data_IF_229726652467
#
_entry.id   IF_229726652467
#
_cell.length_a   1.000
_cell.length_b   1.000
_cell.length_c   1.000
_cell.angle_alpha   90.00
_cell.angle_beta   90.00
_cell.angle_gamma   90.00
#
_symmetry.space_group_name_H-M   'P 1'
#
loop_
_entity.id
_entity.type
_entity.pdbx_description
1 polymer ?
#
# COMPACT_ATOMS: atom_id res chain seq x y z
N UNK A 1 -32.90 -31.49 4.11
CA UNK A 1 -34.33 -31.14 3.30
C UNK A 1 -34.79 -29.82 3.93
N UNK A 2 -35.24 -29.55 2.97
CA UNK A 2 -36.45 -27.91 2.72
C UNK A 2 -35.70 -26.57 2.51
N UNK A 3 -35.55 -27.01 1.36
CA UNK A 3 -35.17 -25.71 0.04
C UNK A 3 -36.75 -25.45 -0.53
N UNK A 4 -37.16 -24.32 -0.37
CA UNK A 4 -38.71 -23.88 -1.04
C UNK A 4 -39.30 -23.43 -0.54
N UNK A 5 -39.35 -22.30 0.34
CA UNK A 5 -41.22 -21.67 0.38
C UNK A 5 -40.37 -19.81 0.89
N UNK A 6 -40.68 -19.08 -0.50
CA UNK A 6 -41.14 -17.48 -0.14
C UNK A 6 -40.71 -16.72 -1.31
N UNK A 7 -40.39 -17.48 -2.41
CA UNK A 7 -40.55 -17.08 -3.79
C UNK A 7 -41.61 -16.59 -4.37
N UNK A 8 -42.44 -15.54 -4.33
CA UNK A 8 -43.86 -15.08 -5.17
C UNK A 8 -44.43 -13.77 -3.87
N UNK A 9 -44.53 -12.58 -4.01
CA UNK A 9 -45.66 -11.51 -4.56
C UNK A 9 -44.57 -9.90 -3.75
N UNK A 10 -44.94 -9.22 -4.40
CA UNK A 10 -45.63 -8.87 -6.00
C UNK A 10 -45.21 -7.57 -6.72
N UNK A 11 -45.12 -7.92 -8.43
CA UNK A 11 -44.67 -6.61 -9.14
C UNK A 11 -45.66 -5.22 -8.71
N UNK A 12 -44.64 -4.05 -9.26
CA UNK A 12 -45.17 -2.98 -9.80
C UNK A 12 -44.56 -1.74 -9.65
N UNK A 13 -43.73 -1.50 -10.54
CA UNK A 13 -42.84 0.33 -10.23
C UNK A 13 -42.69 0.34 -11.16
N UNK A 14 -43.04 0.77 -12.59
CA UNK A 14 -42.31 1.00 -13.92
C UNK A 14 -41.83 2.28 -13.50
N UNK A 15 -40.57 3.05 -13.78
CA UNK A 15 -40.17 4.34 -14.91
C UNK A 15 -38.55 4.19 -15.47
N UNK A 16 -38.79 4.40 -16.99
CA UNK A 16 -37.75 4.00 -18.10
C UNK A 16 -36.98 5.52 -18.19
N UNK A 17 -35.77 5.11 -18.50
CA UNK A 17 -35.27 6.58 -19.27
C UNK A 17 -33.60 5.94 -19.09
N UNK A 18 -33.14 5.16 -20.24
CA UNK A 18 -32.57 5.78 -21.78
C UNK A 18 -31.08 6.09 -22.02
N UNK A 19 -30.15 5.56 -23.30
CA UNK A 19 -29.64 5.53 -23.57
C UNK A 19 -28.50 6.74 -23.76
N UNK A 20 -27.16 6.25 -23.20
CA UNK A 20 -26.02 7.18 -24.11
C UNK A 20 -25.19 5.92 -25.02
N UNK A 21 -24.38 5.89 -25.88
CA UNK A 21 -23.93 6.62 -26.79
C UNK A 21 -23.51 5.63 -28.33
N UNK A 22 -24.09 5.59 -29.67
CA UNK A 22 -23.62 5.36 -30.82
C UNK A 22 -23.30 6.64 -31.37
N UNK A 23 -22.65 6.90 -31.59
CA UNK A 23 -21.95 8.19 -32.27
C UNK A 23 -20.78 7.97 -33.40
N UNK A 24 -21.34 6.88 -34.21
CA UNK A 24 -20.20 7.11 -35.60
C UNK A 24 -20.63 8.45 -36.39
N UNK A 25 -19.22 9.07 -37.13
CA UNK A 25 -18.89 10.23 -38.11
C UNK A 25 -18.03 10.40 -38.49
N UNK A 26 -17.23 9.71 -39.47
CA UNK A 26 -16.52 9.71 -40.84
C UNK A 26 -16.46 11.02 -41.44
N UNK A 27 -15.06 11.67 -41.69
CA UNK A 27 -14.71 11.97 -42.82
C UNK A 27 -15.31 13.73 -43.72
N UNK A 28 -13.87 14.50 -43.21
CA UNK A 28 -13.50 15.44 -44.83
C UNK A 28 -12.59 16.15 -44.63
N UNK A 29 -11.76 16.47 -45.49
CA UNK A 29 -10.19 16.62 -45.70
C UNK A 29 -9.54 18.28 -45.75
N UNK A 30 -8.36 18.81 -45.71
CA UNK A 30 -7.24 19.80 -46.42
C UNK A 30 -7.54 21.07 -45.85
N UNK A 31 -6.60 21.77 -45.99
CA UNK A 31 -4.74 21.82 -46.09
C UNK A 31 -4.08 22.40 -45.32
N UNK A 32 -2.98 22.52 -45.37
CA UNK A 32 -1.57 22.48 -44.91
C UNK A 32 -1.38 24.02 -44.60
N UNK A 33 -0.29 24.13 -43.16
CA UNK A 33 0.56 25.46 -43.22
C UNK A 33 1.83 24.37 -42.05
N UNK A 34 3.17 24.24 -42.44
CA UNK A 34 4.29 24.64 -42.06
C UNK A 34 4.99 23.93 -40.89
N UNK A 35 5.74 22.95 -41.46
CA UNK A 35 6.98 22.31 -40.80
C UNK A 35 7.56 23.08 -40.21
N UNK A 36 7.79 23.14 -38.73
CA UNK A 36 8.56 23.37 -38.50
C UNK A 36 9.20 22.15 -37.01
N UNK A 37 10.60 22.00 -37.05
CA UNK A 37 10.97 20.59 -36.49
C UNK A 37 11.09 21.46 -35.04
N UNK A 38 9.85 21.22 -34.40
CA UNK A 38 9.85 21.06 -32.63
C UNK A 38 11.06 19.95 -32.25
N UNK A 39 12.08 20.58 -32.23
CA UNK A 39 13.28 19.69 -31.29
C UNK A 39 12.57 19.08 -30.05
N UNK A 40 12.35 17.61 -30.43
CA UNK A 40 11.74 17.19 -29.55
C UNK A 40 12.69 16.61 -28.47
N UNK A 41 13.10 17.59 -27.32
CA UNK A 41 13.67 17.00 -26.04
C UNK A 41 13.14 16.21 -25.84
N UNK A 42 13.81 14.66 -26.10
CA UNK A 42 13.71 13.68 -24.75
C UNK A 42 13.77 14.06 -23.67
N UNK A 43 12.65 14.44 -22.51
CA UNK A 43 12.95 14.77 -21.82
C UNK A 43 13.32 13.15 -20.61
N UNK A 44 14.16 12.75 -20.75
CA UNK A 44 14.29 11.55 -19.89
C UNK A 44 13.74 11.83 -18.70
N UNK A 45 12.86 10.45 -18.17
CA UNK A 45 12.72 10.53 -16.83
C UNK A 45 13.97 10.31 -15.82
N UNK A 46 14.12 11.39 -14.87
CA UNK A 46 14.41 12.01 -13.93
C UNK A 46 14.18 11.11 -12.87
N UNK A 47 15.10 9.72 -12.76
CA UNK A 47 14.53 9.48 -11.50
C UNK A 47 14.94 9.90 -10.40
N UNK A 48 13.59 10.22 -9.99
CA UNK A 48 13.85 10.99 -8.18
C UNK A 48 14.97 10.63 -7.32
N UNK A 49 15.84 11.67 -6.78
CA UNK A 49 17.30 11.40 -6.13
C UNK A 49 16.86 10.39 -4.94
N UNK A 50 17.70 9.14 -4.83
CA UNK A 50 17.76 8.44 -4.34
C UNK A 50 18.05 9.15 -2.50
N UNK A 51 16.86 9.67 -1.39
CA UNK A 51 17.39 10.36 -0.56
C UNK A 51 17.55 9.25 1.17
N UNK A 52 18.90 8.67 1.26
CA UNK A 52 19.18 8.19 1.87
C UNK A 52 18.11 8.04 3.53
N UNK A 53 17.79 7.20 4.44
CA UNK A 53 17.54 7.54 5.31
C UNK A 53 18.20 8.02 6.69
N UNK A 54 18.26 9.08 7.18
CA UNK A 54 19.35 9.43 8.34
C UNK A 54 19.52 8.25 9.70
N UNK A 55 20.62 8.26 10.46
CA UNK A 55 20.56 7.57 11.04
C UNK A 55 19.19 7.80 12.13
N UNK A 56 19.07 9.36 12.39
CA UNK A 56 18.20 9.75 13.11
C UNK A 56 16.63 9.07 12.76
N UNK A 57 16.42 9.14 11.35
CA UNK A 57 15.64 8.58 11.10
C UNK A 57 15.06 6.98 11.67
N UNK A 58 16.50 6.56 11.22
CA UNK A 58 16.43 4.89 11.09
C UNK A 58 16.32 4.61 13.25
N UNK A 59 16.66 5.40 14.04
CA UNK A 59 16.41 4.89 15.38
C UNK A 59 15.04 5.58 16.09
N UNK A 60 14.35 6.55 15.23
CA UNK A 60 13.21 6.76 15.72
C UNK A 60 12.12 5.56 15.08
N UNK A 61 12.19 5.12 13.98
CA UNK A 61 11.53 4.45 13.26
C UNK A 61 11.98 2.83 13.90
N UNK A 62 12.67 2.16 14.76
CA UNK A 62 13.15 1.19 14.90
C UNK A 62 12.06 1.38 16.27
N UNK A 63 12.77 2.28 16.87
CA UNK A 63 11.90 2.73 18.66
C UNK A 63 10.41 2.34 18.80
N UNK A 64 9.72 3.10 17.28
CA UNK A 64 8.23 2.99 17.09
C UNK A 64 7.61 2.17 16.42
N UNK A 65 8.13 1.26 15.81
CA UNK A 65 7.88 0.24 14.85
C UNK A 65 7.60 -0.96 16.10
N UNK A 66 8.78 -1.25 17.21
CA UNK A 66 8.59 -2.37 18.19
C UNK A 66 7.85 -1.65 19.29
N UNK A 67 7.51 -0.63 19.29
CA UNK A 67 6.45 -0.35 20.31
C UNK A 67 4.91 -0.56 19.96
N UNK A 68 4.69 -0.45 18.50
CA UNK A 68 3.93 -0.66 17.88
C UNK A 68 3.56 -2.44 17.44
N UNK A 69 4.40 -2.76 17.28
CA UNK A 69 4.68 -4.50 17.27
C UNK A 69 4.01 -4.75 18.24
N UNK A 70 4.77 -4.87 19.78
CA UNK A 70 4.32 -5.66 20.64
C UNK A 70 2.70 -5.03 21.30
N UNK A 71 2.41 -4.04 20.85
CA UNK A 71 0.97 -3.44 21.19
C UNK A 71 0.00 -4.04 20.43
N UNK A 72 0.38 -4.60 18.90
CA UNK A 72 -0.07 -4.97 18.27
C UNK A 72 -0.26 -6.57 18.59
N UNK A 73 0.62 -7.27 19.27
CA UNK A 73 0.87 -8.70 19.80
C UNK A 73 -0.15 -9.47 21.00
N UNK A 74 0.39 -8.37 21.51
CA UNK A 74 -0.60 -7.86 22.88
C UNK A 74 -2.01 -7.60 23.13
N UNK A 75 -2.42 -7.45 21.54
CA UNK A 75 -3.94 -6.92 21.71
C UNK A 75 -4.51 -8.22 20.63
N UNK A 76 -3.70 -9.08 20.10
CA UNK A 76 -4.06 -10.17 19.48
C UNK A 76 -4.02 -11.52 20.16
N UNK A 77 -4.81 -12.19 20.63
CA UNK A 77 -5.44 -13.40 21.21
C UNK A 77 -5.11 -14.59 20.44
N UNK A 78 -4.33 -14.89 18.92
CA UNK A 78 -3.90 -15.41 18.11
C UNK A 78 -2.15 -15.53 18.37
N UNK A 79 -2.02 -14.37 19.03
CA UNK A 79 0.14 -13.90 19.09
C UNK A 79 0.33 -15.34 19.01
N UNK A 80 1.33 -15.69 18.22
CA UNK A 80 2.60 -16.84 18.66
C UNK A 80 3.43 -16.74 19.44
N UNK A 81 3.52 -15.24 19.74
CA UNK A 81 4.72 -14.87 20.94
C UNK A 81 3.80 -14.66 21.80
N UNK A 82 4.11 -15.40 23.50
CA UNK A 82 3.24 -14.93 24.31
C UNK A 82 4.30 -14.35 25.76
N UNK A 83 5.36 -14.87 25.57
CA UNK A 83 6.07 -14.07 26.35
C UNK A 83 6.81 -13.28 25.90
N UNK A 84 6.61 -11.83 26.92
CA UNK A 84 6.56 -10.41 26.57
C UNK A 84 8.20 -10.29 26.18
N UNK A 85 9.14 -10.55 26.80
CA UNK A 85 10.64 -10.86 26.44
C UNK A 85 10.80 -11.22 25.33
N UNK A 86 10.13 -12.43 25.14
CA UNK A 86 10.69 -13.27 23.06
C UNK A 86 10.02 -12.14 22.36
N UNK A 87 8.68 -11.91 22.79
CA UNK A 87 7.99 -10.54 21.72
C UNK A 87 8.61 -9.79 21.85
N UNK A 88 9.38 -8.94 22.62
CA UNK A 88 10.33 -7.88 22.79
C UNK A 88 11.35 -7.67 21.54
N UNK A 89 12.59 -8.90 21.32
CA UNK A 89 13.04 -9.76 20.49
C UNK A 89 13.10 -9.88 19.30
N UNK A 90 11.60 -10.23 19.01
CA UNK A 90 11.17 -10.63 17.42
C UNK A 90 11.07 -9.10 16.84
N UNK A 91 9.94 -8.46 17.95
CA UNK A 91 9.75 -6.80 17.40
C UNK A 91 11.39 -6.18 16.64
N UNK A 92 12.34 -6.17 17.65
CA UNK A 92 13.56 -5.87 17.77
C UNK A 92 14.39 -6.30 16.39
N UNK A 93 14.13 -7.26 16.55
CA UNK A 93 14.77 -8.22 15.07
C UNK A 93 13.98 -7.84 14.15
N UNK A 94 12.77 -7.68 13.78
CA UNK A 94 11.75 -7.38 12.77
C UNK A 94 12.52 -5.40 12.68
N UNK A 95 11.93 -4.56 13.40
CA UNK A 95 12.66 -2.89 13.34
C UNK A 95 13.75 -2.99 13.02
N UNK A 96 15.24 -3.58 12.97
CA UNK A 96 15.99 -3.41 12.26
C UNK A 96 16.24 -4.44 11.37
N UNK A 97 15.55 -5.09 10.64
CA UNK A 97 15.61 -5.47 8.90
C UNK A 97 14.53 -5.28 8.12
N UNK A 98 13.70 -4.30 8.91
CA UNK A 98 12.89 -3.23 7.90
C UNK A 98 13.59 -1.82 7.88
N UNK A 99 14.43 -1.50 8.98
CA UNK A 99 14.43 -0.34 8.55
C UNK A 99 15.72 0.15 8.26
N UNK A 100 16.83 -1.55 7.36
CA UNK A 100 17.78 -1.36 6.31
C UNK A 100 16.95 -1.35 4.94
N UNK A 101 15.69 -1.61 4.54
CA UNK A 101 14.92 -1.73 3.46
C UNK A 101 13.96 -0.56 3.11
N UNK A 102 13.46 0.11 4.23
CA UNK A 102 12.15 0.89 3.74
C UNK A 102 13.15 2.45 3.62
N UNK A 103 12.23 2.88 2.37
CA UNK A 103 12.38 4.37 2.00
C UNK A 103 12.33 5.55 3.02
N UNK A 104 13.07 6.48 2.62
CA UNK A 104 12.85 7.42 3.34
C UNK A 104 11.67 7.91 3.16
N UNK A 105 10.52 7.74 2.25
CA UNK A 105 9.41 8.70 2.25
C UNK A 105 8.64 7.78 3.22
N UNK A 106 8.61 6.33 3.68
CA UNK A 106 8.14 5.62 4.43
C UNK A 106 8.46 5.77 5.60
N UNK A 107 9.59 5.69 6.16
CA UNK A 107 10.09 6.36 7.35
C UNK A 107 9.75 6.94 8.11
N UNK A 108 9.48 8.50 7.18
CA UNK A 108 9.64 9.40 7.61
C UNK A 108 7.54 9.49 7.98
N UNK A 109 6.99 8.79 6.63
CA UNK A 109 5.63 8.75 7.19
C UNK A 109 5.18 8.05 8.26
N UNK A 110 6.03 6.62 8.77
CA UNK A 110 5.58 6.22 10.20
C UNK A 110 6.12 6.99 10.63
N UNK A 111 7.24 7.40 10.97
CA UNK A 111 7.79 8.72 12.30
C UNK A 111 6.42 9.61 12.64
N UNK A 112 5.79 10.02 11.61
CA UNK A 112 5.11 11.28 12.04
C UNK A 112 3.36 10.90 12.02
N UNK A 113 3.27 9.85 11.22
CA UNK A 113 1.55 9.75 11.32
C UNK A 113 1.48 8.33 12.24
N UNK A 114 2.47 7.68 12.54
CA UNK A 114 2.50 6.28 13.39
C UNK A 114 1.64 5.37 12.71
N UNK A 115 1.32 5.01 11.36
CA UNK A 115 0.30 4.16 10.12
C UNK A 115 1.49 3.12 9.76
N UNK A 116 1.19 2.31 9.45
CA UNK A 116 1.91 1.41 9.06
C UNK A 116 1.32 1.26 7.42
N UNK A 117 2.55 1.61 7.04
CA UNK A 117 1.97 2.19 5.21
C UNK A 117 1.85 1.12 4.68
N UNK A 118 1.78 0.18 3.57
CA UNK A 118 0.95 -1.11 2.93
C UNK A 118 2.29 -1.73 2.83
N UNK A 119 3.42 -1.34 1.88
CA UNK A 119 4.62 -1.65 1.92
C UNK A 119 5.60 -2.09 3.75
N UNK A 120 5.26 -1.55 4.47
CA UNK A 120 5.78 -1.93 5.82
C UNK A 120 4.82 -3.05 6.15
N UNK A 121 3.80 -3.17 5.52
CA UNK A 121 3.04 -4.47 6.19
C UNK A 121 3.63 -6.17 5.83
N UNK A 122 4.14 -5.36 4.56
CA UNK A 122 4.61 -6.94 3.67
C UNK A 122 5.90 -7.21 3.96
N UNK A 123 6.88 -5.71 4.44
CA UNK A 123 8.04 -6.37 4.73
C UNK A 123 8.03 -6.60 6.39
N UNK A 124 6.98 -6.59 7.00
CA UNK A 124 6.97 -6.99 8.21
C UNK A 124 6.22 -8.34 8.55
N UNK A 125 5.84 -9.05 7.37
CA UNK A 125 5.52 -10.27 7.45
C UNK A 125 6.68 -11.15 6.74
N UNK A 126 7.50 -10.16 6.02
CA UNK A 126 8.71 -11.04 5.92
C UNK A 126 9.74 -11.45 6.67
N UNK A 127 9.93 -10.16 7.60
CA UNK A 127 10.71 -10.08 8.35
C UNK A 127 10.58 -11.16 9.58
N UNK A 128 8.72 -10.91 9.76
CA UNK A 128 8.22 -11.77 11.11
C UNK A 128 8.73 -13.25 10.50
N UNK A 129 8.35 -13.76 9.71
CA UNK A 129 9.02 -14.83 8.82
C UNK A 129 10.87 -15.06 9.08
N UNK A 130 11.87 -14.52 8.95
CA UNK A 130 12.85 -14.59 9.13
C UNK A 130 13.55 -14.35 10.94
N UNK A 131 12.82 -13.31 11.62
CA UNK A 131 13.22 -13.23 13.01
C UNK A 131 12.84 -14.29 14.07
N UNK A 132 11.39 -15.13 13.61
CA UNK A 132 10.78 -16.23 14.35
C UNK A 132 11.41 -17.60 14.41
N UNK A 133 11.92 -17.69 12.55
CA UNK A 133 12.63 -18.99 12.42
C UNK A 133 14.64 -18.55 13.04
N UNK A 134 14.33 -17.59 13.70
CA UNK A 134 16.09 -17.17 14.28
C UNK A 134 15.84 -16.94 15.76
N UNK A 135 15.31 -17.03 16.48
CA UNK A 135 14.46 -17.25 17.96
C UNK A 135 14.75 -18.53 18.71
#
# INVERSE_FOLDING_TARGET
>A
MDQDQAFRRTLAGLTATAALLAGCGSETPEPAKTSAPAATTSSTPSTPPHIPVTQSEHQIFEKLYVEKCIKGQQNDPDSLVKDDQELGRVCECMAKEISQRISKADAVHFNQKGEFPFDLVIMSNQAANHCLGSS
#
